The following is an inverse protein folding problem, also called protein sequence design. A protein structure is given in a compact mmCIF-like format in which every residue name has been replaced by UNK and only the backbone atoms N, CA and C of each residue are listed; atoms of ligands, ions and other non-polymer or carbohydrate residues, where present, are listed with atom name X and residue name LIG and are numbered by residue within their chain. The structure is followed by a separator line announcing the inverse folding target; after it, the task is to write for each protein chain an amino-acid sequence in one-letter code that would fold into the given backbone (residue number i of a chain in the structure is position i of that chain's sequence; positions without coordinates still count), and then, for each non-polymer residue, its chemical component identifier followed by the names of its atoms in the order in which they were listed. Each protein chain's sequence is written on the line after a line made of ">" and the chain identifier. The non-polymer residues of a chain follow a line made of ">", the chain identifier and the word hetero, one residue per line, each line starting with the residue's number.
data_IF_534710363905
#
_entry.id   IF_534710363905
#
_cell.length_a   1.000
_cell.length_b   1.000
_cell.length_c   1.000
_cell.angle_alpha   90.00
_cell.angle_beta   90.00
_cell.angle_gamma   90.00
#
_symmetry.space_group_name_H-M   'P 1'
#
loop_
_entity.id
_entity.type
_entity.pdbx_description
1 polymer ?
#
# COMPACT_ATOMS: atom_id res chain seq x y z
N UNK A 1 18.50 -3.54 -3.04
CA UNK A 1 16.69 -4.38 -3.35
C UNK A 1 16.12 -4.35 -4.23
N UNK A 2 15.20 -5.40 -4.57
CA UNK A 2 14.58 -5.83 -5.86
C UNK A 2 13.27 -4.34 -6.06
N UNK A 3 13.03 -3.91 -7.33
CA UNK A 3 11.88 -2.57 -7.34
C UNK A 3 11.15 -3.11 -8.17
N UNK A 4 9.24 -3.15 -8.22
CA UNK A 4 8.75 -4.06 -8.99
C UNK A 4 7.71 -2.90 -9.60
N UNK A 5 7.38 -2.17 -10.93
CA UNK A 5 6.68 -1.73 -11.09
C UNK A 5 4.98 -2.25 -11.92
N UNK A 6 4.00 -2.74 -11.14
CA UNK A 6 2.85 -3.43 -11.72
C UNK A 6 2.11 -2.10 -12.38
N UNK A 7 2.35 -2.96 -13.92
CA UNK A 7 1.45 -1.72 -14.76
C UNK A 7 0.56 -2.80 -15.82
N UNK A 8 -0.74 -2.72 -16.53
CA UNK A 8 -1.16 -3.49 -17.96
C UNK A 8 -0.03 -3.07 -18.79
N UNK A 9 0.01 -3.58 -19.76
CA UNK A 9 0.98 -4.05 -21.12
C UNK A 9 0.39 -2.77 -21.75
N UNK A 10 -1.08 -2.30 -21.90
CA UNK A 10 -1.91 -1.37 -22.62
C UNK A 10 -1.47 0.44 -22.15
N UNK A 11 -0.91 0.17 -20.41
CA UNK A 11 -0.73 1.39 -20.04
C UNK A 11 0.72 2.20 -20.31
N UNK A 12 0.86 2.39 -21.72
CA UNK A 12 2.15 3.05 -21.73
C UNK A 12 2.57 4.11 -21.75
N UNK A 13 1.39 4.87 -21.35
CA UNK A 13 1.30 6.60 -20.70
C UNK A 13 1.60 6.37 -19.50
N UNK A 14 0.87 5.81 -18.75
CA UNK A 14 1.41 5.74 -17.36
C UNK A 14 3.00 4.95 -16.49
N UNK A 15 3.11 4.36 -17.55
CA UNK A 15 4.80 3.97 -17.46
C UNK A 15 5.91 5.25 -17.83
N UNK A 16 5.03 5.79 -18.80
CA UNK A 16 6.38 6.84 -19.28
C UNK A 16 6.17 7.94 -18.47
N UNK A 17 5.27 8.45 -17.84
CA UNK A 17 5.28 9.15 -16.39
C UNK A 17 5.64 8.66 -15.62
N UNK A 18 5.73 7.35 -15.23
CA UNK A 18 6.56 6.90 -14.16
C UNK A 18 7.91 6.77 -14.38
N UNK A 19 8.47 6.24 -15.43
CA UNK A 19 10.12 6.64 -15.76
C UNK A 19 10.32 7.91 -16.12
N UNK A 20 9.75 8.68 -15.98
CA UNK A 20 10.39 10.46 -16.51
C UNK A 20 10.93 10.67 -15.17
N UNK A 21 10.22 9.99 -13.57
CA UNK A 21 10.22 10.46 -12.58
C UNK A 21 12.10 9.97 -12.06
N UNK A 22 12.90 11.01 -11.44
CA UNK A 22 13.70 10.53 -10.99
C UNK A 22 14.05 9.02 -9.81
N UNK A 23 14.89 8.39 -9.90
CA UNK A 23 15.15 7.31 -9.35
C UNK A 23 14.21 5.38 -9.40
N UNK A 24 13.80 5.89 -11.06
CA UNK A 24 12.85 4.77 -11.48
C UNK A 24 13.68 3.62 -12.54
N UNK A 25 14.75 4.19 -13.32
CA UNK A 25 15.58 3.38 -13.82
C UNK A 25 15.67 1.84 -13.89
N UNK A 26 15.79 1.65 -12.25
CA UNK A 26 16.26 0.21 -11.72
C UNK A 26 15.07 -0.35 -11.41
N UNK A 27 13.37 0.05 -11.76
CA UNK A 27 12.30 -0.82 -11.58
C UNK A 27 12.30 -1.86 -12.57
N UNK A 28 12.07 -3.53 -12.07
CA UNK A 28 11.41 -4.29 -13.38
C UNK A 28 10.15 -3.84 -13.39
N UNK A 29 9.44 -4.11 -14.57
CA UNK A 29 7.93 -3.62 -15.24
C UNK A 29 7.72 -5.42 -14.55
N UNK A 30 5.98 -5.34 -13.94
CA UNK A 30 5.35 -7.17 -13.83
C UNK A 30 4.13 -6.88 -14.81
N UNK A 31 4.03 -6.97 -15.60
CA UNK A 31 3.15 -6.86 -16.51
C UNK A 31 1.63 -7.20 -15.53
N UNK A 32 0.69 -6.47 -15.31
CA UNK A 32 -0.47 -6.37 -14.69
C UNK A 32 -1.26 -7.59 -15.07
N UNK A 33 -2.19 -8.46 -14.35
CA UNK A 33 -2.97 -9.00 -14.62
C UNK A 33 -4.46 -8.32 -15.28
N UNK A 34 -4.08 -8.49 -16.58
CA UNK A 34 -5.45 -8.05 -17.22
C UNK A 34 -6.73 -8.83 -16.80
N UNK A 35 -7.73 -8.88 -16.11
CA UNK A 35 -8.70 -9.27 -15.94
C UNK A 35 -10.14 -9.08 -16.43
N UNK A 36 -10.48 -7.95 -17.33
CA UNK A 36 -11.43 -6.98 -17.45
C UNK A 36 -11.95 -8.30 -19.05
N UNK A 37 -11.03 -9.06 -19.42
CA UNK A 37 -11.45 -9.92 -20.58
C UNK A 37 -11.86 -11.33 -20.30
N UNK A 38 -11.28 -11.32 -18.67
CA UNK A 38 -11.98 -13.24 -18.48
C UNK A 38 -13.33 -13.23 -18.27
N UNK A 39 -14.13 -13.93 -18.50
CA UNK A 39 -15.23 -14.54 -17.78
C UNK A 39 -15.10 -14.69 -16.08
N UNK A 40 -16.62 -14.23 -15.41
CA UNK A 40 -16.97 -14.95 -14.23
C UNK A 40 -16.42 -16.40 -13.64
N UNK A 41 -16.46 -17.24 -14.50
CA UNK A 41 -15.99 -18.53 -14.17
C UNK A 41 -14.44 -19.06 -14.28
N UNK A 42 -13.94 -18.46 -15.20
CA UNK A 42 -12.12 -18.23 -15.43
C UNK A 42 -12.02 -17.54 -13.98
N UNK A 43 -12.14 -16.52 -13.52
CA UNK A 43 -11.88 -15.58 -12.57
C UNK A 43 -12.40 -16.44 -11.14
N UNK A 44 -13.39 -17.33 -10.97
CA UNK A 44 -13.76 -17.70 -9.72
C UNK A 44 -13.09 -19.55 -9.78
N UNK A 45 -12.16 -19.28 -10.28
CA UNK A 45 -11.64 -20.68 -10.43
C UNK A 45 -10.04 -20.13 -9.70
N UNK A 46 -9.62 -19.08 -9.22
CA UNK A 46 -8.50 -18.04 -9.01
C UNK A 46 -8.74 -17.18 -7.74
N UNK A 47 -9.95 -17.01 -7.62
CA UNK A 47 -10.53 -15.43 -6.69
C UNK A 47 -11.92 -16.56 -6.23
N UNK A 48 -11.92 -16.21 -5.09
CA UNK A 48 -13.27 -16.33 -4.57
C UNK A 48 -14.29 -15.43 -4.03
N UNK A 49 -14.82 -14.84 -5.19
CA UNK A 49 -15.98 -13.91 -4.75
C UNK A 49 -17.39 -14.38 -3.98
N UNK A 50 -17.61 -15.39 -3.50
CA UNK A 50 -18.25 -15.71 -2.87
C UNK A 50 -18.03 -15.35 -1.43
N UNK A 51 -16.74 -15.92 -0.97
CA UNK A 51 -16.27 -14.97 0.62
C UNK A 51 -15.72 -13.56 0.40
N UNK A 52 -15.64 -13.34 -0.79
CA UNK A 52 -15.48 -11.46 -1.04
C UNK A 52 -16.31 -11.28 -0.60
N UNK A 53 -17.44 -11.87 -1.35
CA UNK A 53 -18.96 -11.19 -0.79
C UNK A 53 -19.40 -10.78 0.70
N UNK A 54 -19.64 -12.08 1.29
CA UNK A 54 -19.51 -12.28 2.44
C UNK A 54 -18.63 -11.42 3.45
N UNK A 55 -17.53 -11.26 3.25
CA UNK A 55 -16.30 -10.36 4.31
C UNK A 55 -17.33 -8.63 3.50
N UNK A 56 -17.03 -8.19 2.80
CA UNK A 56 -16.60 -7.14 2.38
C UNK A 56 -18.33 -6.63 1.85
N UNK A 57 -19.66 -7.24 1.84
CA UNK A 57 -20.76 -7.06 1.95
C UNK A 57 -21.17 -6.31 0.55
N UNK A 58 -20.27 -6.40 -0.44
CA UNK A 58 -20.53 -6.20 -2.05
C UNK A 58 -19.77 -7.36 -2.86
N UNK A 59 -20.27 -7.03 -4.35
CA UNK A 59 -19.43 -7.42 -4.80
C UNK A 59 -18.10 -7.50 -5.61
N UNK A 60 -17.79 -8.05 -5.24
CA UNK A 60 -15.75 -7.80 -6.33
C UNK A 60 -16.08 -7.44 -7.26
N UNK A 61 -15.30 -6.29 -7.85
CA UNK A 61 -14.88 -5.82 -8.84
C UNK A 61 -13.65 -6.76 -10.12
N UNK A 62 -14.14 -7.02 -11.59
CA UNK A 62 -12.71 -7.65 -12.30
C UNK A 62 -11.46 -6.88 -12.21
N UNK A 63 -11.39 -5.43 -12.05
CA UNK A 63 -9.90 -4.53 -11.20
C UNK A 63 -9.63 -5.06 -10.28
N UNK A 64 -10.22 -5.17 -9.42
CA UNK A 64 -10.07 -5.27 -7.60
C UNK A 64 -9.40 -6.61 -7.96
N UNK A 65 -9.98 -7.93 -8.90
CA UNK A 65 -9.55 -9.33 -8.81
C UNK A 65 -8.15 -9.10 -9.47
N UNK A 66 -7.79 -8.45 -10.44
CA UNK A 66 -6.44 -8.24 -11.14
C UNK A 66 -5.55 -7.80 -10.55
N UNK A 67 -6.05 -6.61 -9.31
CA UNK A 67 -5.04 -6.04 -8.54
C UNK A 67 -4.48 -6.97 -7.78
N UNK A 68 -5.00 -7.86 -7.14
CA UNK A 68 -4.85 -8.92 -5.95
C UNK A 68 -3.99 -9.49 -6.87
N UNK A 69 -4.24 -10.18 -7.95
CA UNK A 69 -3.73 -11.42 -8.35
C UNK A 69 -2.37 -10.41 -8.66
N UNK A 70 -2.39 -9.24 -9.33
CA UNK A 70 -1.09 -9.45 -9.93
C UNK A 70 -0.01 -8.95 -8.52
N UNK A 71 -0.60 -8.11 -7.68
CA UNK A 71 0.35 -8.18 -6.78
C UNK A 71 1.16 -9.36 -5.40
N UNK A 72 -0.02 -10.72 -5.73
CA UNK A 72 0.50 -12.06 -5.48
C UNK A 72 1.56 -12.57 -6.29
N UNK A 73 1.31 -12.34 -7.47
CA UNK A 73 2.60 -12.71 -8.52
C UNK A 73 3.43 -11.99 -8.32
N UNK A 74 3.66 -10.93 -7.98
CA UNK A 74 4.88 -10.20 -7.41
C UNK A 74 5.39 -10.71 -6.40
N UNK A 75 4.55 -10.93 -5.25
CA UNK A 75 4.82 -12.00 -4.17
C UNK A 75 6.08 -13.18 -4.55
N UNK A 76 5.31 -13.91 -5.39
CA UNK A 76 6.02 -15.40 -6.12
C UNK A 76 7.51 -14.43 -6.63
N UNK A 77 7.59 -13.66 -7.25
CA UNK A 77 8.97 -13.33 -7.70
C UNK A 77 9.71 -12.82 -6.39
N UNK A 78 9.43 -12.00 -5.68
CA UNK A 78 9.92 -11.72 -4.59
C UNK A 78 10.61 -13.15 -3.78
N UNK A 79 9.60 -14.16 -3.64
CA UNK A 79 10.00 -15.18 -2.35
C UNK A 79 10.91 -15.83 -3.75
N UNK A 80 10.55 -16.13 -5.00
CA UNK A 80 11.70 -17.25 -6.03
C UNK A 80 13.14 -16.27 -6.06
N UNK A 81 13.33 -15.31 -5.65
CA UNK A 81 14.47 -14.75 -5.84
C UNK A 81 15.68 -14.99 -4.58
N UNK A 82 16.58 -16.07 -4.54
CA UNK A 82 17.51 -16.61 -3.77
C UNK A 82 18.33 -15.82 -3.15
N UNK A 83 18.61 -14.65 -3.75
CA UNK A 83 19.77 -13.33 -3.45
C UNK A 83 19.24 -12.94 -2.24
N UNK A 84 17.75 -12.30 -2.30
CA UNK A 84 16.84 -11.75 -1.53
C UNK A 84 17.07 -12.37 -0.08
N UNK A 85 17.55 -11.66 1.07
CA UNK A 85 17.45 -12.52 2.62
C UNK A 85 15.69 -12.13 2.71
N UNK A 86 15.31 -13.18 3.82
CA UNK A 86 13.87 -12.84 3.90
C UNK A 86 13.56 -11.96 4.78
N UNK A 87 14.63 -10.90 5.23
CA UNK A 87 14.22 -9.87 6.31
C UNK A 87 14.59 -8.75 5.15
N UNK A 88 14.93 -8.86 4.13
CA UNK A 88 15.06 -7.81 3.30
C UNK A 88 13.58 -7.17 2.37
N UNK A 89 13.75 -6.07 2.44
CA UNK A 89 12.60 -5.26 1.65
C UNK A 89 12.64 -5.93 0.12
N UNK A 90 11.50 -5.69 -0.81
CA UNK A 90 10.97 -4.83 -2.06
C UNK A 90 10.08 -3.87 -1.49
N UNK A 91 10.19 -3.14 -3.01
CA UNK A 91 9.68 -1.90 -3.17
C UNK A 91 8.65 -2.36 -4.40
N UNK A 92 7.73 -2.16 -4.36
CA UNK A 92 6.11 -2.06 -5.21
C UNK A 92 5.40 -0.94 -5.62
N UNK A 93 5.41 -0.89 -6.42
CA UNK A 93 4.83 0.76 -7.23
C UNK A 93 3.71 0.34 -7.81
N UNK A 94 2.79 1.34 -7.90
CA UNK A 94 1.69 1.08 -9.00
C UNK A 94 2.30 2.12 -10.16
N UNK A 95 1.71 1.99 -11.37
CA UNK A 95 1.92 2.86 -12.49
C UNK A 95 1.72 4.38 -12.58
N UNK A 96 0.88 4.86 -11.42
CA UNK A 96 -0.03 6.04 -11.46
C UNK A 96 1.04 6.03 -10.15
N UNK A 97 2.13 6.02 -9.62
CA UNK A 97 2.67 6.61 -8.73
C UNK A 97 3.42 7.59 -9.12
N UNK A 98 3.43 8.71 -8.17
CA UNK A 98 4.20 10.26 -8.07
C UNK A 98 5.07 10.38 -6.78
N UNK A 99 6.13 10.22 -7.22
CA UNK A 99 7.05 10.65 -6.14
C UNK A 99 7.69 11.73 -5.61
N UNK A 100 7.67 12.08 -4.32
CA UNK A 100 8.30 12.97 -3.96
C UNK A 100 9.99 13.52 -4.21
N UNK A 101 10.30 14.81 -4.27
CA UNK A 101 11.85 15.04 -4.17
C UNK A 101 12.52 14.21 -3.80
N UNK A 102 12.32 14.01 -2.62
CA UNK A 102 13.85 13.34 -1.78
C UNK A 102 13.29 11.85 -1.42
N UNK A 103 12.76 11.05 -2.60
CA UNK A 103 12.42 9.97 -2.28
C UNK A 103 13.69 8.72 -2.17
N UNK A 104 14.61 9.00 -3.09
CA UNK A 104 16.23 8.09 -2.47
C UNK A 104 16.61 8.02 -1.44
N UNK A 105 16.55 9.20 -1.06
CA UNK A 105 17.40 9.59 0.63
C UNK A 105 16.77 9.04 1.70
N UNK A 106 15.40 9.20 1.67
CA UNK A 106 14.30 8.86 2.51
C UNK A 106 14.58 7.51 2.78
N UNK A 107 14.19 6.99 1.70
CA UNK A 107 14.22 5.23 1.14
C UNK A 107 15.31 4.48 1.59
N UNK A 108 16.52 5.70 1.59
CA UNK A 108 17.73 4.75 2.09
C UNK A 108 17.99 4.75 3.71
N UNK A 109 17.42 6.05 3.93
CA UNK A 109 17.73 6.33 5.44
C UNK A 109 16.48 5.26 5.98
N UNK A 110 15.59 4.98 5.56
CA UNK A 110 14.44 4.13 6.25
C UNK A 110 15.15 2.64 6.44
N UNK A 111 15.76 2.31 5.02
CA UNK A 111 16.25 0.48 5.12
C UNK A 111 17.15 0.59 6.38
N UNK A 112 18.13 1.83 6.62
CA UNK A 112 19.39 1.52 7.17
C UNK A 112 18.90 1.34 8.41
N UNK A 113 17.55 1.59 9.04
CA UNK A 113 17.08 1.78 10.45
C UNK A 113 16.66 0.28 11.32
N UNK A 114 16.86 -1.09 9.99
CA UNK A 114 16.57 -2.34 10.49
C UNK A 114 15.42 -2.73 11.22
N UNK A 115 13.69 -1.39 9.77
CA UNK A 115 12.35 -1.43 10.49
C UNK A 115 12.13 -3.12 11.02
N UNK A 116 11.33 -3.47 11.39
CA UNK A 116 10.76 -4.23 12.19
C UNK A 116 9.43 -4.70 11.38
N UNK A 117 8.37 -3.54 11.16
CA UNK A 117 7.03 -3.69 10.36
C UNK A 117 7.71 -4.63 9.54
N UNK A 118 6.68 -5.57 8.89
CA UNK A 118 6.62 -6.45 7.80
C UNK A 118 6.12 -6.10 6.24
N UNK A 119 5.43 -4.74 6.24
CA UNK A 119 5.18 -3.75 5.54
C UNK A 119 5.59 -2.63 6.08
N UNK A 120 5.78 -1.52 5.37
CA UNK A 120 5.80 0.21 5.36
C UNK A 120 5.07 0.53 4.24
N UNK A 121 4.30 1.05 4.63
CA UNK A 121 3.21 2.42 3.54
C UNK A 121 4.09 3.67 3.53
N UNK A 122 4.72 3.43 1.90
CA UNK A 122 5.19 4.92 1.75
C UNK A 122 4.38 5.50 1.01
N UNK A 123 3.57 5.18 0.07
CA UNK A 123 2.05 5.68 -0.95
C UNK A 123 0.75 5.85 -0.15
N UNK A 124 0.31 6.79 -0.73
CA UNK A 124 -1.35 6.63 -0.20
C UNK A 124 -2.22 7.02 -1.59
N UNK A 125 -3.59 6.88 -1.49
CA UNK A 125 -4.26 6.85 -3.10
C UNK A 125 -4.98 7.82 -2.90
N UNK A 126 -6.11 8.52 -3.73
CA UNK A 126 -7.16 9.38 -3.12
C UNK A 126 -6.67 10.55 -2.56
N UNK A 127 -5.00 11.19 -2.59
CA UNK A 127 -4.59 12.25 -1.88
C UNK A 127 -4.01 13.75 -2.51
N UNK A 128 -4.09 14.85 -2.42
CA UNK A 128 -4.25 15.50 -3.22
C UNK A 128 -2.52 15.98 -3.45
N UNK A 129 -1.93 15.35 -1.57
CA UNK A 129 -0.53 16.16 -1.86
C UNK A 129 0.25 15.28 -0.89
N UNK A 130 1.47 15.31 -0.40
CA UNK A 130 2.48 14.29 0.10
C UNK A 130 2.03 14.75 1.66
N UNK A 131 1.91 16.13 2.60
CA UNK A 131 1.33 16.10 3.46
C UNK A 131 -0.02 16.57 3.99
N UNK A 132 -1.23 15.66 3.51
CA UNK A 132 -2.30 15.36 3.74
C UNK A 132 -3.15 15.30 5.20
N UNK A 133 -3.26 17.16 6.21
CA UNK A 133 -3.30 17.03 6.87
C UNK A 133 -4.63 15.62 6.95
N UNK A 134 -5.73 14.96 6.43
CA UNK A 134 -6.77 14.46 6.61
C UNK A 134 -5.88 12.79 6.95
N UNK A 135 -5.15 12.34 7.40
CA UNK A 135 -4.32 11.56 7.34
C UNK A 135 -4.27 11.50 9.08
N UNK A 136 -3.36 12.39 9.28
CA UNK A 136 -3.65 12.84 10.59
C UNK A 136 -4.61 12.69 11.31
N UNK A 137 -5.77 13.46 11.05
CA UNK A 137 -7.50 13.17 11.41
C UNK A 137 -8.11 11.45 11.35
N UNK A 138 -7.91 11.39 10.38
CA UNK A 138 -8.46 9.36 9.79
C UNK A 138 -7.26 8.87 10.63
N UNK A 139 -6.02 9.14 10.81
CA UNK A 139 -5.29 7.95 10.54
C UNK A 139 -3.98 8.61 11.71
N UNK A 140 -4.00 9.01 12.96
CA UNK A 140 -2.98 9.56 13.41
C UNK A 140 -2.07 8.57 13.85
N UNK A 141 -1.06 8.66 13.87
CA UNK A 141 0.10 8.10 14.10
C UNK A 141 0.57 8.57 15.67
N UNK A 142 1.60 8.04 16.51
CA UNK A 142 1.95 8.61 17.93
C UNK A 142 2.48 10.59 17.79
N UNK A 143 2.68 10.82 19.03
CA UNK A 143 3.09 12.54 18.91
C UNK A 143 4.22 12.54 18.37
N UNK A 144 4.52 13.48 17.47
CA UNK A 144 6.12 13.79 16.63
C UNK A 144 7.18 13.55 17.63
N UNK A 145 7.51 13.96 18.95
CA UNK A 145 8.58 13.85 19.63
C UNK A 145 9.16 12.05 20.06
N UNK A 146 7.98 11.31 19.76
CA UNK A 146 7.95 9.65 19.33
C UNK A 146 8.42 9.12 18.81
N UNK A 147 7.95 9.78 17.31
CA UNK A 147 7.97 9.38 16.10
C UNK A 147 9.54 8.95 15.91
N UNK A 148 9.70 8.34 15.49
CA UNK A 148 10.83 7.70 14.89
C UNK A 148 11.53 8.55 13.38
N UNK A 149 12.38 9.15 13.22
CA UNK A 149 12.78 10.33 12.55
C UNK A 149 13.93 9.71 11.62
N UNK A 150 14.02 10.06 10.37
CA UNK A 150 14.74 9.31 9.17
C UNK A 150 14.96 10.49 7.98
N UNK A 151 15.97 11.10 7.97
CA UNK A 151 16.05 11.50 7.01
C UNK A 151 14.77 12.84 6.71
N UNK A 152 14.16 13.49 6.29
CA UNK A 152 13.19 14.17 6.15
C UNK A 152 11.80 13.78 6.79
N UNK A 153 11.50 12.54 6.93
CA UNK A 153 10.71 11.69 7.52
C UNK A 153 10.35 11.08 8.48
N UNK A 154 9.11 10.41 9.29
CA UNK A 154 8.96 9.81 10.29
C UNK A 154 8.25 8.38 9.75
N UNK A 155 8.16 7.71 10.50
CA UNK A 155 7.83 6.33 10.89
C UNK A 155 7.17 6.02 12.04
N UNK A 156 6.06 5.57 11.58
CA UNK A 156 5.13 5.06 13.03
C UNK A 156 4.07 4.01 12.77
N UNK A 157 3.58 3.27 13.55
CA UNK A 157 2.53 2.69 13.44
C UNK A 157 1.00 3.66 13.35
N UNK A 158 0.34 3.53 12.60
CA UNK A 158 -0.97 3.92 13.16
C UNK A 158 -1.84 3.54 14.38
N UNK A 159 -2.56 4.38 14.39
CA UNK A 159 -3.73 3.58 15.34
C UNK A 159 -4.48 2.69 14.93
N UNK A 160 -4.65 2.38 13.68
CA UNK A 160 -5.07 1.27 13.24
C UNK A 160 -4.89 1.11 11.61
N UNK A 161 -4.40 -0.28 11.46
CA UNK A 161 -4.62 -0.41 9.73
C UNK A 161 -5.73 0.15 8.91
N UNK A 162 -5.44 0.58 7.24
CA UNK A 162 -6.57 0.91 6.43
C UNK A 162 -6.28 1.03 5.49
N UNK A 163 -7.20 1.15 4.20
CA UNK A 163 -6.73 1.23 3.33
C UNK A 163 -6.12 2.32 2.52
N UNK A 164 -5.08 1.89 2.30
CA UNK A 164 -3.99 3.26 1.77
C UNK A 164 -3.46 2.83 0.08
N UNK A 165 -4.14 2.18 -0.32
CA UNK A 165 -4.00 1.99 -1.89
C UNK A 165 -2.67 1.24 -1.72
N UNK A 166 -2.50 0.84 -3.33
CA UNK A 166 -1.26 -0.33 -3.57
C UNK A 166 -0.31 0.69 -4.23
N UNK A 167 -0.52 2.31 -4.35
CA UNK A 167 0.46 2.88 -5.23
C UNK A 167 1.76 2.72 -5.07
N UNK A 168 2.17 2.61 -3.66
CA UNK A 168 3.72 2.42 -3.32
C UNK A 168 3.64 2.00 -1.86
N UNK A 169 4.24 0.69 -1.53
CA UNK A 169 4.54 0.46 -0.35
C UNK A 169 6.39 -0.90 -0.45
N UNK A 170 6.70 -0.72 0.84
CA UNK A 170 7.77 -1.87 1.22
C UNK A 170 7.13 -2.93 1.79
N UNK A 171 7.25 -4.42 1.33
CA UNK A 171 7.09 -5.65 2.20
C UNK A 171 8.45 -6.37 2.02
N UNK A 172 8.42 -7.44 3.02
CA UNK A 172 9.71 -8.12 3.42
C UNK A 172 9.27 -9.39 2.53
N UNK A 173 10.44 -9.87 2.10
CA UNK A 173 10.38 -11.41 1.76
C UNK A 173 9.36 -12.57 2.69
N UNK A 174 10.02 -12.40 3.64
CA UNK A 174 8.89 -13.17 4.80
C UNK A 174 7.21 -13.18 4.69
N UNK A 175 7.08 -11.42 4.55
CA UNK A 175 5.93 -11.18 4.59
C UNK A 175 5.37 -11.88 3.39
N UNK A 176 5.39 -11.58 1.89
CA UNK A 176 5.14 -12.57 1.34
C UNK A 176 5.23 -13.37 0.54
N UNK A 177 6.45 -14.48 1.53
CA UNK A 177 5.76 -15.65 1.96
C UNK A 177 4.73 -16.23 2.61
N UNK A 178 4.40 -15.33 3.90
CA UNK A 178 3.09 -15.64 4.43
C UNK A 178 2.23 -15.33 3.56
N UNK A 179 2.09 -14.62 2.51
CA UNK A 179 0.91 -14.66 1.74
C UNK A 179 0.87 -15.95 0.54
N UNK A 180 1.70 -15.97 0.53
CA UNK A 180 1.55 -17.49 -0.43
C UNK A 180 1.44 -18.82 0.22
N UNK A 181 1.67 -18.50 1.66
CA UNK A 181 1.59 -20.05 2.47
C UNK A 181 -0.03 -19.99 2.68
N UNK A 182 -0.69 -19.10 2.91
CA UNK A 182 -2.00 -18.58 3.01
C UNK A 182 -3.03 -19.42 1.65
N UNK A 183 -2.40 -18.98 0.30
CA UNK A 183 -2.82 -19.35 -0.52
C UNK A 183 -2.78 -21.33 -1.42
N UNK A 184 -1.73 -21.85 -0.35
CA UNK A 184 -1.74 -23.56 0.39
C UNK A 184 -3.22 -23.74 0.72
N UNK A 185 -3.90 -22.76 1.49
CA UNK A 185 -4.59 -23.36 1.98
C UNK A 185 -6.72 -22.70 1.80
N UNK A 186 -6.32 -21.53 0.98
CA UNK A 186 -7.33 -21.13 0.08
C UNK A 186 -7.62 -20.34 -0.62
N UNK A 187 -8.21 -19.96 -1.93
CA UNK A 187 -8.33 -19.27 -2.65
C UNK A 187 -8.47 -17.67 -2.02
N UNK A 188 -7.59 -16.65 -3.02
CA UNK A 188 -7.65 -14.86 -2.50
C UNK A 188 -9.33 -14.79 -2.82
N UNK A 189 -9.40 -14.12 -1.51
CA UNK A 189 -10.91 -13.39 -1.59
C UNK A 189 -11.22 -12.08 -1.03
N UNK A 190 -9.43 -11.66 -0.78
CA UNK A 190 -9.05 -10.13 -0.48
C UNK A 190 -8.71 -8.98 -1.41
N UNK A 191 -8.89 -8.20 -1.03
CA UNK A 191 -7.93 -6.71 -1.88
C UNK A 191 -6.48 -6.77 -1.39
N UNK A 192 -5.82 -5.92 -2.32
CA UNK A 192 -4.52 -5.85 -2.51
C UNK A 192 -4.16 -4.62 -1.45
N UNK A 193 -4.83 -3.73 -1.34
CA UNK A 193 -4.64 -2.69 -0.29
C UNK A 193 -5.65 -3.17 1.08
N UNK A 194 -5.87 -4.37 1.49
CA UNK A 194 -6.56 -4.81 2.86
C UNK A 194 -5.69 -5.10 3.93
N UNK A 195 -4.93 -3.82 4.71
CA UNK A 195 -4.12 -3.84 5.37
C UNK A 195 -4.62 -3.99 6.50
N UNK A 196 -5.84 -3.73 7.13
CA UNK A 196 -6.50 -4.33 7.79
C UNK A 196 -6.56 -5.86 8.16
N UNK A 197 -7.07 -6.36 7.22
CA UNK A 197 -7.21 -7.32 6.97
C UNK A 197 -5.62 -8.66 7.30
N UNK A 198 -4.98 -7.86 6.55
CA UNK A 198 -3.49 -8.29 6.72
C UNK A 198 -2.76 -8.77 8.13
N UNK A 199 -2.99 -7.22 9.07
CA UNK A 199 -3.05 -7.49 10.55
C UNK A 199 -3.52 -8.27 11.17
N UNK A 200 -4.85 -8.38 10.86
CA UNK A 200 -5.55 -8.87 12.33
C UNK A 200 -5.57 -10.26 11.67
N UNK A 201 -5.80 -10.99 10.64
CA UNK A 201 -6.19 -12.05 10.18
C UNK A 201 -5.12 -12.70 9.71
N UNK A 202 -3.91 -11.87 8.90
CA UNK A 202 -2.50 -12.88 8.57
C UNK A 202 -1.35 -12.30 9.16
N UNK A 203 -1.76 -11.57 10.45
CA UNK A 203 -0.56 -11.57 11.27
C UNK A 203 0.39 -10.40 10.70
N UNK A 204 0.47 -9.83 9.61
CA UNK A 204 1.50 -8.91 8.74
C UNK A 204 1.37 -7.81 9.15
N UNK A 205 2.56 -7.42 9.93
CA UNK A 205 2.15 -5.88 10.66
C UNK A 205 2.86 -4.56 9.45
N UNK A 206 2.00 -3.34 9.72
CA UNK A 206 2.26 -2.37 8.96
C UNK A 206 2.49 -1.28 9.52
N UNK A 207 3.58 -0.75 8.80
CA UNK A 207 4.30 1.30 9.44
C UNK A 207 3.28 1.85 8.12
N UNK A 208 3.43 3.45 8.64
CA UNK A 208 3.13 4.05 7.97
C UNK A 208 4.30 5.23 7.79
N UNK A 209 4.65 6.33 6.61
CA UNK A 209 5.64 7.42 7.06
C UNK A 209 5.01 8.42 6.55
N UNK A 210 5.24 9.47 7.50
CA UNK A 210 5.13 11.02 7.45
C UNK A 210 5.86 11.92 7.04
N UNK A 211 5.87 12.94 6.75
CA UNK A 211 5.31 13.21 5.22
C UNK A 211 5.45 12.02 3.72
N UNK A 212 4.15 11.59 3.43
CA UNK A 212 4.36 10.74 2.57
C UNK A 212 5.37 11.17 1.24
N UNK A 213 5.82 9.96 0.88
CA UNK A 213 7.13 9.75 0.02
C UNK A 213 6.69 9.24 -1.47
N UNK A 214 5.27 8.67 -1.60
CA UNK A 214 4.74 8.78 -3.12
C UNK A 214 3.17 8.83 -3.07
N UNK A 215 2.40 9.59 -4.05
CA UNK A 215 1.10 9.90 -4.15
C UNK A 215 0.77 9.49 -5.44
N UNK A 216 -1.02 9.02 -5.45
CA UNK A 216 -1.25 8.36 -6.89
C UNK A 216 -1.28 9.83 -7.79
N UNK A 217 -0.57 10.23 -8.76
CA UNK A 217 -0.15 11.39 -9.65
C UNK A 217 -1.38 11.87 -10.02
N UNK A 218 -1.71 13.13 -9.84
CA UNK A 218 -2.95 13.82 -9.93
C UNK A 218 -3.12 13.78 -11.22
N UNK A 219 -2.35 13.86 -12.12
CA UNK A 219 -2.39 14.28 -13.49
C UNK A 219 -3.37 13.17 -13.99
N UNK A 220 -3.42 11.97 -13.68
CA UNK A 220 -3.57 10.51 -13.99
C UNK A 220 -5.08 10.63 -13.62
N UNK A 221 -5.51 11.55 -12.58
CA UNK A 221 -7.12 11.43 -11.87
C UNK A 221 -7.64 11.96 -12.19
N UNK A 222 -8.74 11.82 -13.29
CA UNK A 222 -9.60 12.99 -13.65
C UNK A 222 -10.95 13.25 -12.61
N UNK A 223 -10.96 12.45 -11.67
CA UNK A 223 -12.29 12.66 -10.68
C UNK A 223 -11.86 13.20 -9.17
N UNK A 224 -10.75 13.85 -8.48
CA UNK A 224 -10.35 14.74 -7.31
C UNK A 224 -10.75 15.92 -7.02
N UNK A 225 -11.96 16.60 -7.69
CA UNK A 225 -12.86 17.47 -7.47
C UNK A 225 -14.10 16.56 -6.91
N UNK A 226 -14.53 15.61 -7.41
CA UNK A 226 -15.31 15.22 -6.47
C UNK A 226 -15.26 14.92 -5.06
N UNK A 227 -14.12 14.25 -4.90
CA UNK A 227 -13.42 13.60 -3.56
C UNK A 227 -13.95 15.09 -2.67
N UNK A 228 -13.15 16.19 -3.12
CA UNK A 228 -13.24 17.61 -2.43
C UNK A 228 -14.38 17.57 -2.02
N UNK A 229 -15.77 18.03 -2.60
CA UNK A 229 -17.26 18.21 -2.31
C UNK A 229 -17.63 17.17 -1.22
N UNK A 230 -17.22 15.64 -1.22
CA UNK A 230 -18.10 15.22 -0.04
C UNK A 230 -17.18 15.20 1.47
N UNK A 231 -15.62 15.96 1.37
CA UNK A 231 -14.67 15.58 2.47
C UNK A 231 -15.29 16.80 3.66
N UNK A 232 -16.24 18.07 3.69
CA UNK A 232 -16.71 19.06 4.31
C UNK A 232 -17.72 18.58 5.24
N UNK A 233 -18.40 17.74 4.33
CA UNK A 233 -20.06 17.34 5.45
C UNK A 233 -19.24 15.76 6.99
N UNK A 234 -18.36 15.81 6.77
CA UNK A 234 -17.96 15.04 8.32
C UNK A 234 -16.89 15.27 8.45
N UNK A 235 -16.51 16.34 9.14
CA UNK A 235 -14.86 16.73 9.66
C UNK A 235 -15.42 16.78 11.16
N UNK A 236 -16.41 17.68 11.45
CA UNK A 236 -16.76 17.97 12.98
C UNK A 236 -16.79 16.09 13.17
N UNK A 237 -17.71 15.24 12.89
CA UNK A 237 -17.48 13.55 13.43
C UNK A 237 -15.99 12.80 13.90
N UNK A 238 -15.56 13.61 12.78
CA UNK A 238 -14.14 12.88 12.99
C UNK A 238 -13.23 13.23 14.07
N UNK A 239 -13.10 14.88 13.91
CA UNK A 239 -12.32 15.67 15.41
C UNK A 239 -13.26 15.05 16.49
N UNK A 240 -14.28 14.39 16.47
CA UNK A 240 -14.51 13.84 18.24
C UNK A 240 -14.13 12.67 18.63
N UNK A 241 -13.61 12.21 17.62
CA UNK A 241 -12.71 10.74 17.56
C UNK A 241 -11.09 10.48 17.79
N UNK A 242 -10.71 11.91 16.99
CA UNK A 242 -9.31 12.29 17.48
C UNK A 242 -8.77 11.72 18.54
N UNK A 243 -9.20 12.12 19.64
CA UNK A 243 -8.22 11.94 20.70
C UNK A 243 -8.16 10.46 21.21
N UNK A 244 -9.11 9.79 20.60
CA UNK A 244 -9.24 8.56 21.51
C UNK A 244 -7.88 7.98 20.29
N UNK A 245 -8.11 8.41 19.10
CA UNK A 245 -7.55 7.65 17.90
C UNK A 245 -6.10 7.73 18.47
N UNK A 246 -6.20 9.08 18.20
CA UNK A 246 -4.54 9.33 19.14
C UNK A 246 -3.83 8.76 20.23
N UNK A 247 -4.83 8.65 21.22
CA UNK A 247 -4.36 7.67 22.14
C UNK A 247 -4.07 5.84 22.02
N UNK A 248 -4.61 5.51 21.04
CA UNK A 248 -4.52 4.05 20.47
C UNK A 248 -4.13 3.81 19.25
N UNK A 249 -2.80 5.52 18.62
CA UNK A 249 -1.71 5.38 18.38
C UNK A 249 -0.63 5.70 19.25
N UNK A 250 -0.47 6.20 20.03
CA UNK A 250 0.26 6.13 21.48
C UNK A 250 0.68 4.80 21.74
N UNK A 251 -0.44 4.51 22.06
CA UNK A 251 -0.38 3.01 22.84
C UNK A 251 0.64 1.86 21.98
N UNK A 252 -0.28 1.70 20.28
CA UNK A 252 0.59 1.01 19.84
C UNK A 252 1.78 0.81 19.38
N UNK A 253 3.11 2.67 19.85
CA UNK A 253 3.74 2.62 19.28
C UNK A 253 4.84 2.54 20.34
N UNK A 254 4.11 2.46 21.66
CA UNK A 254 5.23 2.64 23.17
C UNK A 254 5.81 0.98 23.27
N UNK A 255 6.91 1.14 23.26
CA UNK A 255 7.99 0.02 23.31
C UNK A 255 7.92 -0.88 22.53
N UNK A 256 7.88 -0.30 20.76
CA UNK A 256 8.57 -0.79 19.55
C UNK A 256 9.52 0.27 18.91
#
# INVERSE_FOLDING_TARGET
>A
MNKYLVSLDKDVQRRELFFAQPGTADFSVFPAINTMQKDWDALSAVFNPVKFEQHYGRKVTKGEIGCTLSHLEVYRQIVADEKVAEKDYALVCEDDALFNKNLPENLTALLAQHCTADIILIGQSKIAGFDDAELEINYPTTFTFLRKKLGDVTYAYPYKSYFAGTVAYLIKKSAARTFLAILEQETPFWLADDFLLFEIQFKVSNQVVRPLMVIENPQLVSNLEAVRRSKSNNLAKKLLKYPLKKLLAVKNNLGK
#
